data_IF_714956532793
#
_entry.id   IF_714956532793
#
_cell.length_a   1.000
_cell.length_b   1.000
_cell.length_c   1.000
_cell.angle_alpha   90.00
_cell.angle_beta   90.00
_cell.angle_gamma   90.00
#
_symmetry.space_group_name_H-M   'P 1'
#
loop_
_entity.id
_entity.type
_entity.pdbx_description
1 polymer ?
#
# COMPACT_ATOMS: atom_id res chain seq x y z
N UNK A 1 -6.45 -13.91 4.93
CA UNK A 1 -8.08 -14.01 4.77
C UNK A 1 -7.85 -15.03 4.34
N UNK A 2 -7.46 -15.52 2.57
CA UNK A 2 -7.44 -16.50 1.97
C UNK A 2 -6.33 -17.46 2.53
N UNK A 3 -5.29 -17.31 2.63
CA UNK A 3 -3.92 -18.11 3.41
C UNK A 3 -4.69 -18.28 4.95
N UNK A 4 -5.34 -17.92 5.55
CA UNK A 4 -5.75 -19.02 6.47
C UNK A 4 -6.64 -20.02 6.33
N UNK A 5 -7.58 -19.41 5.25
CA UNK A 5 -8.57 -20.78 4.61
C UNK A 5 -7.81 -21.64 3.86
N UNK A 6 -6.58 -21.41 3.23
CA UNK A 6 -5.60 -22.45 2.60
C UNK A 6 -5.22 -23.40 3.92
N UNK A 7 -5.06 -23.19 5.17
CA UNK A 7 -4.35 -24.33 5.70
C UNK A 7 -5.24 -24.75 6.72
N UNK A 8 -6.82 -24.25 7.16
CA UNK A 8 -8.06 -25.12 7.24
C UNK A 8 -8.89 -26.12 6.31
N UNK A 9 -8.30 -25.84 4.77
CA UNK A 9 -9.16 -26.83 3.79
C UNK A 9 -8.58 -28.12 3.34
N UNK A 10 -9.42 -29.04 2.59
CA UNK A 10 -9.20 -30.02 2.16
C UNK A 10 -8.76 -30.17 1.12
N UNK A 11 -7.66 -30.94 0.14
CA UNK A 11 -6.33 -31.35 -0.36
C UNK A 11 -7.10 -30.40 -1.63
N UNK A 12 -8.44 -31.21 -2.03
CA UNK A 12 -8.96 -30.90 -2.78
C UNK A 12 -9.14 -29.51 -3.98
N UNK A 13 -9.59 -28.66 -2.66
CA UNK A 13 -9.85 -27.36 -2.81
C UNK A 13 -8.40 -26.41 -2.79
N UNK A 14 -7.45 -26.70 -1.93
CA UNK A 14 -6.55 -26.11 -2.16
C UNK A 14 -5.68 -25.05 -2.79
N UNK A 15 -5.71 -26.29 -4.68
CA UNK A 15 -4.75 -25.69 -5.69
C UNK A 15 -6.00 -24.75 -6.16
N UNK A 16 -7.19 -24.53 -5.71
CA UNK A 16 -8.06 -23.40 -6.13
C UNK A 16 -8.02 -22.02 -5.39
N UNK A 17 -7.81 -22.04 -3.86
CA UNK A 17 -7.42 -21.45 -3.22
C UNK A 17 -6.06 -20.58 -3.50
N UNK A 18 -5.02 -21.87 -3.47
CA UNK A 18 -3.48 -20.85 -4.20
C UNK A 18 -4.41 -20.38 -5.70
N UNK A 19 -4.50 -20.53 -6.55
CA UNK A 19 -4.95 -19.69 -7.43
C UNK A 19 -5.32 -18.17 -7.18
N UNK A 20 -6.39 -18.19 -6.20
CA UNK A 20 -7.10 -17.32 -5.67
C UNK A 20 -6.38 -16.36 -4.97
N UNK A 21 -5.24 -16.88 -4.21
CA UNK A 21 -4.33 -15.83 -3.35
C UNK A 21 -3.00 -15.21 -4.55
N UNK A 22 -2.42 -15.86 -5.46
CA UNK A 22 -1.77 -15.13 -6.54
C UNK A 22 -2.58 -14.35 -7.39
N UNK A 23 -3.78 -14.12 -7.50
CA UNK A 23 -4.74 -13.32 -8.29
C UNK A 23 -4.53 -11.95 -7.14
N UNK A 24 -4.86 -12.06 -5.96
CA UNK A 24 -4.76 -11.05 -5.21
C UNK A 24 -3.57 -10.33 -5.04
N UNK A 25 -2.85 -11.20 -4.79
CA UNK A 25 -0.85 -10.67 -4.82
C UNK A 25 -1.08 -10.23 -6.08
N UNK A 26 -1.02 -10.19 -6.96
CA UNK A 26 -0.54 -9.86 -8.41
C UNK A 26 -1.67 -7.99 -8.55
N UNK A 27 -2.85 -8.33 -8.21
CA UNK A 27 -3.72 -7.35 -8.04
C UNK A 27 -3.12 -5.80 -6.92
N UNK A 28 -2.48 -6.49 -5.76
CA UNK A 28 -2.12 -5.66 -4.71
C UNK A 28 -0.89 -4.84 -5.32
N UNK A 29 0.16 -5.72 -6.08
CA UNK A 29 1.39 -5.47 -6.53
C UNK A 29 0.45 -4.29 -7.99
N UNK A 30 -0.23 -4.51 -8.99
CA UNK A 30 -0.74 -3.94 -9.62
C UNK A 30 -1.08 -2.15 -8.73
N UNK A 31 -1.91 -2.38 -7.88
CA UNK A 31 -2.19 -1.35 -7.22
C UNK A 31 -1.20 -0.65 -6.57
N UNK A 32 -0.34 -1.39 -5.83
CA UNK A 32 0.75 -0.42 -5.51
C UNK A 32 1.51 0.46 -6.23
N UNK A 33 1.86 -0.73 -7.57
CA UNK A 33 2.80 0.52 -9.16
C UNK A 33 1.53 1.63 -9.02
N UNK A 34 0.19 1.65 -9.38
CA UNK A 34 -0.68 2.57 -9.62
C UNK A 34 -0.70 3.79 -8.50
N UNK A 35 -0.73 3.74 -7.41
CA UNK A 35 -0.36 4.52 -6.55
C UNK A 35 0.99 4.66 -6.99
N UNK A 36 2.07 4.37 -7.15
CA UNK A 36 3.35 4.82 -6.77
C UNK A 36 3.45 5.88 -7.93
N UNK A 37 2.61 5.53 -9.32
CA UNK A 37 2.84 6.06 -10.75
C UNK A 37 2.13 7.18 -10.45
N UNK A 38 1.08 7.33 -9.35
CA UNK A 38 0.25 8.82 -9.41
C UNK A 38 0.97 9.48 -8.69
N UNK A 39 1.95 9.40 -7.65
CA UNK A 39 2.39 10.08 -6.86
C UNK A 39 3.77 10.24 -7.59
N UNK A 40 4.32 10.06 -8.44
CA UNK A 40 5.22 10.31 -9.14
C UNK A 40 4.88 11.17 -10.42
N UNK A 41 4.12 11.14 -10.86
CA UNK A 41 3.43 11.88 -11.86
C UNK A 41 2.89 13.48 -10.99
N UNK A 42 2.67 13.37 -9.78
CA UNK A 42 2.51 14.58 -9.12
C UNK A 42 3.34 15.26 -8.96
N UNK A 43 4.31 16.64 -8.74
CA UNK A 43 5.40 16.95 -7.96
C UNK A 43 5.08 17.46 -7.01
N UNK A 44 3.99 17.46 -6.53
CA UNK A 44 3.11 18.03 -4.81
C UNK A 44 3.24 16.46 -4.04
N UNK A 45 2.84 15.24 -4.71
CA UNK A 45 2.82 14.38 -4.12
C UNK A 45 4.20 14.07 -3.71
N UNK A 46 4.87 14.12 -4.69
CA UNK A 46 6.28 13.42 -4.75
C UNK A 46 7.10 13.80 -3.86
N UNK A 47 7.03 15.69 -3.60
CA UNK A 47 8.09 16.34 -2.29
C UNK A 47 7.06 15.63 -1.30
N UNK A 48 5.62 15.52 -1.28
CA UNK A 48 5.62 15.47 0.00
C UNK A 48 6.09 13.65 0.39
N UNK A 49 5.92 12.65 -0.34
CA UNK A 49 6.70 12.02 -0.38
C UNK A 49 7.92 11.51 0.29
N UNK A 50 8.92 12.23 -0.50
CA UNK A 50 10.42 12.52 -0.11
C UNK A 50 10.33 13.02 1.57
N UNK A 51 9.38 14.07 1.84
CA UNK A 51 9.71 14.55 2.94
C UNK A 51 9.06 13.38 4.31
N UNK A 52 8.37 12.72 4.00
CA UNK A 52 7.90 11.26 4.46
C UNK A 52 8.86 10.16 4.77
N UNK A 53 9.50 9.70 3.78
CA UNK A 53 10.60 9.41 3.54
C UNK A 53 11.96 9.60 4.34
N UNK A 54 11.56 11.36 4.41
CA UNK A 54 13.40 11.10 5.30
C UNK A 54 12.66 11.56 7.05
N UNK A 55 11.55 11.09 7.48
CA UNK A 55 11.29 10.61 9.06
C UNK A 55 11.46 9.17 8.84
N UNK A 56 12.48 8.85 9.94
CA UNK A 56 12.86 7.09 10.77
C UNK A 56 11.60 6.48 10.66
N UNK A 57 11.81 4.94 10.40
CA UNK A 57 10.10 4.50 10.54
C UNK A 57 8.94 4.86 9.74
N UNK A 58 8.29 5.68 8.38
CA UNK A 58 7.62 6.02 8.09
C UNK A 58 7.24 5.00 6.37
N UNK A 59 6.45 4.69 6.32
CA UNK A 59 5.81 4.57 5.14
C UNK A 59 5.45 4.99 4.19
N UNK A 60 6.44 6.15 4.08
CA UNK A 60 5.77 7.01 2.69
C UNK A 60 4.58 7.01 2.11
N UNK A 61 4.96 6.59 0.88
CA UNK A 61 3.72 6.28 -0.01
C UNK A 61 2.34 5.79 0.46
N UNK A 62 2.38 4.56 1.65
CA UNK A 62 1.32 3.64 2.14
C UNK A 62 0.30 4.47 2.94
N UNK A 63 0.90 6.10 3.43
CA UNK A 63 0.52 6.81 4.26
C UNK A 63 0.08 7.92 3.70
N UNK A 64 0.25 8.26 2.20
CA UNK A 64 -0.57 9.61 1.57
C UNK A 64 -1.15 8.76 0.58
N UNK A 65 -1.50 7.43 0.82
CA UNK A 65 -2.86 6.71 -0.07
C UNK A 65 -3.77 6.51 0.86
N UNK A 66 -3.47 6.40 2.27
CA UNK A 66 -4.11 6.62 3.25
C UNK A 66 -4.75 7.52 3.46
N UNK A 67 -3.74 8.87 3.53
CA UNK A 67 -4.04 10.46 3.64
C UNK A 67 -4.87 11.20 2.88
N UNK A 68 -4.27 10.85 1.82
CA UNK A 68 -5.28 11.79 0.70
C UNK A 68 -4.38 13.35 0.56
N UNK A 69 -5.37 14.42 0.99
CA UNK A 69 -4.66 15.76 0.48
C UNK A 69 -3.94 15.61 2.14
N UNK A 70 -2.83 16.41 1.52
CA UNK A 70 -1.70 16.41 2.53
C UNK A 70 -1.77 17.68 3.36
N UNK A 71 -2.54 18.60 2.34
CA UNK A 71 -2.52 20.09 2.69
C UNK A 71 -3.15 20.20 3.70
N UNK A 72 -3.95 19.80 4.09
CA UNK A 72 -4.91 19.55 5.40
C UNK A 72 -3.73 19.34 7.25
N UNK A 73 -2.49 19.08 6.90
CA UNK A 73 -1.64 18.86 7.65
C UNK A 73 -0.50 20.25 8.10
N UNK A 74 -0.80 20.99 8.51
CA UNK A 74 0.37 21.99 8.73
C UNK A 74 2.28 21.73 8.67
N UNK A 75 2.47 20.69 9.68
CA UNK A 75 4.23 19.97 8.92
C UNK A 75 3.68 18.73 8.94
N UNK A 76 4.96 17.85 8.49
CA UNK A 76 4.84 16.57 8.14
C UNK A 76 5.18 15.95 9.59
N UNK A 77 5.78 16.85 10.88
CA UNK A 77 5.60 16.60 12.19
C UNK A 77 3.87 15.76 12.86
N UNK A 78 3.29 16.90 11.76
CA UNK A 78 1.94 16.51 12.88
C UNK A 78 1.48 15.30 12.16
N UNK A 79 1.74 14.68 11.75
CA UNK A 79 1.72 13.65 11.04
C UNK A 79 1.86 12.35 11.61
N UNK A 80 3.23 12.29 12.90
CA UNK A 80 3.41 11.49 13.55
C UNK A 80 3.61 11.93 14.77
N UNK A 81 1.96 11.23 15.61
CA UNK A 81 1.87 11.38 16.82
C UNK A 81 1.77 9.42 17.76
#
# INVERSE_FOLDING_TARGET
>A
MEENRLEVSDAVVQPSIRVVIAALDAQIDETKRAINDHIDNDPGLKKNRELLESIPGVLGSTMLAYMGDMSRFSSSKALVA
#
